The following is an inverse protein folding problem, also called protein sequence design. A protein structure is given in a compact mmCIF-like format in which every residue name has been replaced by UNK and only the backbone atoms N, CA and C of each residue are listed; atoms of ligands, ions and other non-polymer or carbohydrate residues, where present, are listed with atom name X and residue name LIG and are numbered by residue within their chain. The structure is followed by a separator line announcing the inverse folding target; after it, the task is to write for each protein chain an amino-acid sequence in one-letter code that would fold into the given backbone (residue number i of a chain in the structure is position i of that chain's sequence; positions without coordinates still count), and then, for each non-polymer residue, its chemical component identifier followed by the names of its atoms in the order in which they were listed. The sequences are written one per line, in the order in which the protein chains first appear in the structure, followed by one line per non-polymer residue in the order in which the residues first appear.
data_IF_535999544988
#
_entry.id   IF_535999544988
#
_cell.length_a   1.000
_cell.length_b   1.000
_cell.length_c   1.000
_cell.angle_alpha   90.00
_cell.angle_beta   90.00
_cell.angle_gamma   90.00
#
_symmetry.space_group_name_H-M   'P 1'
#
loop_
_entity.id
_entity.type
_entity.pdbx_description
1 polymer ?
#
# COMPACT_ATOMS: atom_id res chain seq x y z
N UNK A 1 -62.28 31.51 -9.27
CA UNK A 1 -61.44 31.71 -8.85
C UNK A 1 -60.80 30.72 -8.39
N UNK A 2 -59.93 29.73 -9.13
CA UNK A 2 -58.94 28.31 -8.51
C UNK A 2 -58.00 28.51 -8.00
N UNK A 3 -57.44 28.48 -6.68
CA UNK A 3 -56.23 28.56 -6.02
C UNK A 3 -55.27 27.04 -6.19
N UNK A 4 -54.29 27.34 -7.12
CA UNK A 4 -53.45 25.97 -7.25
C UNK A 4 -52.98 25.87 -6.36
N UNK A 5 -52.76 24.41 -5.75
CA UNK A 5 -52.10 24.42 -4.08
C UNK A 5 -50.62 24.26 -4.83
N UNK A 6 -50.22 24.62 -3.52
CA UNK A 6 -48.24 24.44 -3.47
C UNK A 6 -47.94 23.40 -3.56
N UNK A 7 -46.98 23.33 -4.95
CA UNK A 7 -46.59 21.61 -5.35
C UNK A 7 -44.73 22.34 -4.91
N UNK A 8 -44.61 22.79 -3.91
CA UNK A 8 -43.57 23.83 -3.65
C UNK A 8 -42.56 22.49 -2.48
N UNK A 9 -43.14 22.06 -2.21
CA UNK A 9 -42.68 20.87 -0.64
C UNK A 9 -42.18 19.60 -1.43
N UNK A 10 -42.71 18.96 -2.61
CA UNK A 10 -42.38 17.74 -2.76
C UNK A 10 -41.26 17.22 -3.63
N UNK A 11 -40.32 18.54 -3.95
CA UNK A 11 -39.16 18.92 -4.82
C UNK A 11 -38.01 19.23 -4.39
N UNK A 12 -38.62 19.58 -2.55
CA UNK A 12 -37.22 19.33 -1.74
C UNK A 12 -36.88 18.38 -1.19
N UNK A 13 -37.77 17.91 -0.46
CA UNK A 13 -37.22 16.61 0.03
C UNK A 13 -36.52 15.45 -0.42
N UNK A 14 -36.87 15.70 -2.23
CA UNK A 14 -35.94 14.32 -3.33
C UNK A 14 -34.85 15.02 -3.70
N UNK A 15 -35.17 16.37 -3.50
CA UNK A 15 -33.40 17.16 -4.08
C UNK A 15 -32.39 16.82 -2.56
N UNK A 16 -33.06 16.77 -1.23
CA UNK A 16 -32.21 16.27 -0.32
C UNK A 16 -31.88 15.20 0.04
N UNK A 17 -32.69 13.76 -0.61
CA UNK A 17 -32.38 12.59 -0.51
C UNK A 17 -31.60 12.86 -1.39
N UNK A 18 -31.31 12.89 -2.81
CA UNK A 18 -30.75 12.91 -3.69
C UNK A 18 -29.03 13.48 -2.92
N UNK A 19 -29.09 14.85 -2.47
CA UNK A 19 -28.04 15.16 -2.31
C UNK A 19 -26.91 14.17 -0.92
N UNK A 20 -28.04 13.54 -0.04
CA UNK A 20 -27.28 12.82 1.12
C UNK A 20 -27.15 11.49 0.53
N UNK A 21 -27.52 10.80 -0.96
CA UNK A 21 -26.64 9.78 -1.82
C UNK A 21 -25.33 10.52 -2.13
N UNK A 22 -25.35 11.09 -2.54
CA UNK A 22 -24.05 11.80 -3.24
C UNK A 22 -23.04 12.09 -2.54
N UNK A 23 -23.58 12.32 -1.49
CA UNK A 23 -22.52 12.88 -0.27
C UNK A 23 -22.08 11.25 0.35
N UNK A 24 -22.98 10.34 0.52
CA UNK A 24 -22.47 9.41 1.03
C UNK A 24 -21.51 8.49 0.10
N UNK A 25 -21.71 9.14 -1.41
CA UNK A 25 -20.47 8.05 -2.01
C UNK A 25 -19.12 9.35 -2.52
N UNK A 26 -19.02 10.47 -1.80
CA UNK A 26 -17.73 11.07 -1.84
C UNK A 26 -16.82 10.91 -1.02
N UNK A 27 -16.58 9.71 0.04
CA UNK A 27 -15.52 10.04 1.19
C UNK A 27 -15.35 8.80 1.36
N UNK A 28 -14.74 8.31 -0.14
CA UNK A 28 -13.61 6.86 -0.40
C UNK A 28 -12.34 7.76 -1.21
N UNK A 29 -11.59 8.10 0.18
CA UNK A 29 -10.23 8.54 0.04
C UNK A 29 -9.20 7.17 -0.37
N UNK A 30 -8.72 6.65 -1.34
CA UNK A 30 -8.08 5.70 -1.60
C UNK A 30 -6.58 6.13 -1.20
N UNK A 31 -5.65 5.27 -1.00
CA UNK A 31 -4.09 5.37 -1.08
C UNK A 31 -3.35 5.26 -2.18
N UNK A 32 -2.76 5.64 -3.02
CA UNK A 32 -2.46 6.07 -4.02
C UNK A 32 -0.46 5.04 -4.05
N UNK A 33 0.00 4.14 -4.68
CA UNK A 33 1.30 3.30 -4.41
C UNK A 33 1.47 3.34 -5.22
N UNK A 34 2.78 3.23 -5.76
CA UNK A 34 3.36 3.01 -6.87
C UNK A 34 4.82 2.15 -6.50
N UNK A 35 4.73 0.94 -7.47
CA UNK A 35 6.25 0.05 -7.16
C UNK A 35 6.44 0.37 -8.90
N UNK A 36 8.10 0.57 -8.95
CA UNK A 36 9.12 0.44 -10.13
C UNK A 36 10.15 -0.48 -9.43
N UNK A 37 10.69 -0.88 -10.66
CA UNK A 37 10.08 -1.26 -11.92
C UNK A 37 8.39 -2.43 -11.66
N UNK A 38 7.36 -2.17 -12.11
CA UNK A 38 6.54 -3.04 -12.07
C UNK A 38 6.70 -4.46 -12.55
N UNK A 39 7.64 -4.91 -13.01
CA UNK A 39 8.38 -6.07 -13.47
C UNK A 39 10.07 -6.04 -13.41
N UNK A 40 10.29 -6.87 -13.09
CA UNK A 40 11.88 -6.98 -12.83
C UNK A 40 12.11 -8.46 -13.44
N UNK A 41 12.71 -8.67 -14.45
CA UNK A 41 13.75 -9.28 -14.60
C UNK A 41 14.66 -9.71 -14.88
N UNK A 42 15.29 -10.05 -14.13
CA UNK A 42 17.01 -10.18 -14.20
C UNK A 42 17.76 -11.72 -14.36
N UNK A 43 18.82 -11.46 -14.98
CA UNK A 43 19.68 -12.85 -14.97
C UNK A 43 20.37 -13.11 -13.58
N UNK A 44 20.96 -14.76 -13.12
CA UNK A 44 21.37 -15.03 -11.97
C UNK A 44 22.60 -14.71 -11.59
N UNK A 45 22.64 -14.45 -10.35
CA UNK A 45 23.79 -13.10 -9.86
C UNK A 45 23.67 -11.98 -10.05
N UNK A 46 22.69 -11.34 -10.88
CA UNK A 46 22.43 -10.07 -10.79
C UNK A 46 21.74 -9.19 -9.80
N UNK A 47 21.86 -7.61 -9.52
CA UNK A 47 21.28 -7.17 -8.49
C UNK A 47 19.45 -6.56 -9.19
N UNK A 48 18.89 -7.16 -8.45
CA UNK A 48 17.39 -5.84 -8.65
C UNK A 48 16.77 -5.12 -7.50
N UNK A 49 16.32 -4.22 -7.97
CA UNK A 49 16.00 -3.15 -6.63
C UNK A 49 14.84 -2.69 -7.32
N UNK A 50 14.02 -2.47 -5.88
CA UNK A 50 12.35 -2.70 -6.11
C UNK A 50 12.51 -1.37 -4.98
N UNK A 51 11.73 -0.07 -6.22
CA UNK A 51 10.98 0.55 -4.92
C UNK A 51 9.28 0.85 -4.72
N UNK A 52 9.31 1.33 -3.53
CA UNK A 52 7.62 1.76 -3.78
C UNK A 52 7.27 2.94 -3.03
N UNK A 53 6.79 3.68 -3.59
CA UNK A 53 6.18 4.94 -3.23
C UNK A 53 4.48 4.88 -2.95
N UNK A 54 4.44 5.67 -1.66
CA UNK A 54 3.30 5.82 -0.92
C UNK A 54 2.95 7.73 -1.03
N UNK A 55 1.73 7.48 -1.23
CA UNK A 55 1.05 9.52 -1.02
C UNK A 55 0.81 9.78 0.19
N UNK A 56 1.61 9.23 1.20
CA UNK A 56 1.06 9.39 2.65
C UNK A 56 1.94 8.72 3.57
N UNK A 57 1.85 9.72 4.91
CA UNK A 57 3.30 9.54 5.73
C UNK A 57 2.65 9.07 6.92
N UNK A 58 3.71 8.39 7.53
CA UNK A 58 4.02 7.37 8.71
C UNK A 58 3.09 5.97 8.43
N UNK A 59 4.08 5.23 7.45
CA UNK A 59 3.62 3.80 7.02
C UNK A 59 4.56 2.96 7.00
N UNK A 60 4.15 2.08 7.93
CA UNK A 60 5.12 0.49 7.54
C UNK A 60 4.93 0.05 6.09
N UNK A 61 6.42 -0.36 5.74
CA UNK A 61 6.13 -0.75 4.25
C UNK A 61 6.50 -2.60 4.97
N UNK A 62 5.86 -3.55 4.49
CA UNK A 62 5.94 -4.95 4.14
C UNK A 62 6.59 -5.40 2.95
N UNK A 63 7.12 -6.29 2.97
CA UNK A 63 7.60 -6.34 1.65
C UNK A 63 7.51 -8.25 1.76
N UNK A 64 6.86 -8.60 0.26
CA UNK A 64 6.54 -10.27 0.35
C UNK A 64 7.09 -10.84 -1.25
N UNK A 65 7.00 -12.34 -0.79
CA UNK A 65 7.43 -12.70 -2.20
C UNK A 65 6.18 -14.12 -2.71
N UNK A 66 6.04 -13.84 -3.52
CA UNK A 66 4.74 -14.80 -4.14
C UNK A 66 5.30 -15.67 -5.33
N UNK A 67 5.81 -17.13 -4.89
CA UNK A 67 6.40 -18.02 -6.08
C UNK A 67 5.11 -17.79 -6.87
N UNK A 68 5.77 -18.17 -8.11
CA UNK A 68 4.78 -18.42 -9.37
C UNK A 68 3.97 -20.11 -8.67
N UNK A 69 2.88 -20.08 -9.14
CA UNK A 69 1.72 -21.34 -8.92
C UNK A 69 0.97 -21.37 -7.75
N UNK A 70 2.03 -20.58 -6.67
CA UNK A 70 1.54 -20.57 -5.24
C UNK A 70 0.42 -19.21 -4.94
N UNK A 71 -0.36 -19.54 -3.58
CA UNK A 71 -1.04 -18.49 -3.12
C UNK A 71 -0.39 -18.14 -2.05
N UNK A 72 0.67 -18.44 -1.60
CA UNK A 72 0.94 -18.17 0.00
C UNK A 72 2.20 -16.87 -0.69
N UNK A 73 2.03 -15.98 0.66
CA UNK A 73 2.75 -14.55 0.69
C UNK A 73 3.86 -15.04 1.78
N UNK A 74 4.84 -15.23 1.37
CA UNK A 74 6.21 -15.12 2.46
C UNK A 74 6.83 -13.88 2.74
N UNK A 75 6.66 -12.92 3.75
CA UNK A 75 7.27 -11.83 4.25
C UNK A 75 9.00 -11.99 4.16
N UNK A 76 9.46 -11.01 3.83
CA UNK A 76 10.59 -10.97 3.75
C UNK A 76 11.10 -10.20 5.03
N UNK A 77 10.63 -8.86 5.05
CA UNK A 77 11.16 -7.76 5.90
C UNK A 77 10.14 -6.59 5.82
N UNK A 78 10.38 -5.69 7.03
CA UNK A 78 9.82 -4.57 7.00
C UNK A 78 10.07 -3.59 7.70
N UNK A 79 9.86 -2.43 7.12
CA UNK A 79 10.24 -1.11 7.63
C UNK A 79 9.25 -0.39 8.71
N UNK A 80 9.83 0.10 9.53
CA UNK A 80 9.12 0.62 10.31
C UNK A 80 8.94 2.17 10.05
N UNK A 81 8.12 2.85 10.15
CA UNK A 81 8.02 4.30 10.35
C UNK A 81 8.91 4.79 11.48
N UNK A 82 10.08 6.05 11.28
CA UNK A 82 10.49 6.23 12.04
C UNK A 82 10.31 6.84 13.88
N UNK A 83 10.88 5.55 14.43
CA UNK A 83 10.98 5.51 16.16
C UNK A 83 12.27 5.94 16.10
N UNK A 84 12.73 6.20 17.27
CA UNK A 84 13.36 7.47 17.92
C UNK A 84 15.10 6.57 17.87
N UNK A 85 15.25 5.19 17.34
CA UNK A 85 16.36 4.14 17.88
C UNK A 85 16.99 4.02 16.46
N UNK A 86 16.06 3.21 15.44
CA UNK A 86 16.05 2.40 14.57
C UNK A 86 15.40 1.95 13.68
N UNK A 87 14.81 2.83 12.81
CA UNK A 87 13.52 3.27 12.01
C UNK A 87 13.96 4.22 10.77
N UNK A 88 14.58 2.79 9.49
CA UNK A 88 14.52 3.41 8.25
C UNK A 88 15.27 2.08 7.30
N UNK A 89 15.73 1.43 7.79
CA UNK A 89 16.09 0.20 7.48
C UNK A 89 15.14 -0.90 7.69
N UNK A 90 15.47 -2.40 6.56
CA UNK A 90 14.69 -3.50 6.63
C UNK A 90 14.95 -4.03 7.84
N UNK A 91 14.01 -4.84 8.76
CA UNK A 91 14.10 -5.60 9.68
C UNK A 91 13.83 -6.78 8.81
N UNK A 92 14.88 -7.56 9.16
CA UNK A 92 14.22 -9.19 8.31
C UNK A 92 13.89 -9.71 8.85
N UNK A 93 12.76 -10.65 8.54
CA UNK A 93 12.41 -11.85 9.65
C UNK A 93 12.97 -12.76 9.77
N UNK A 94 13.54 -13.45 10.86
CA UNK A 94 14.71 -14.48 10.92
C UNK A 94 14.28 -15.72 10.22
N UNK A 95 14.64 -16.24 9.42
CA UNK A 95 14.85 -17.41 9.30
C UNK A 95 15.28 -17.58 7.73
N UNK A 96 15.47 -17.31 6.91
CA UNK A 96 15.85 -17.52 5.23
C UNK A 96 17.26 -17.21 4.94
N UNK A 97 17.60 -18.07 4.02
CA UNK A 97 18.92 -18.17 3.12
C UNK A 97 18.74 -16.49 2.28
N UNK A 98 17.47 -15.95 1.75
CA UNK A 98 17.40 -14.81 1.43
C UNK A 98 17.84 -13.70 2.33
N UNK A 99 17.87 -13.96 3.66
CA UNK A 99 18.13 -12.38 4.43
C UNK A 99 19.42 -12.32 4.48
N UNK A 100 20.10 -13.00 4.31
CA UNK A 100 21.99 -12.47 3.85
C UNK A 100 22.08 -11.73 2.75
N UNK A 101 21.61 -12.01 1.89
CA UNK A 101 21.64 -11.52 0.47
C UNK A 101 20.51 -9.74 0.15
N UNK A 102 19.81 -10.01 1.08
CA UNK A 102 18.26 -9.11 0.98
C UNK A 102 19.02 -7.87 1.93
N UNK A 103 18.53 -6.82 1.51
CA UNK A 103 18.28 -5.33 2.17
C UNK A 103 17.87 -4.38 1.96
N UNK A 104 17.16 -3.25 2.33
CA UNK A 104 16.57 -2.43 2.15
C UNK A 104 16.15 -0.74 3.01
N UNK A 105 15.82 0.35 2.40
CA UNK A 105 16.22 1.27 3.15
C UNK A 105 14.96 2.47 2.61
N UNK A 106 13.76 2.98 3.69
CA UNK A 106 13.14 4.35 3.54
C UNK A 106 14.20 5.33 3.37
N UNK A 107 13.45 6.00 2.63
CA UNK A 107 13.80 7.58 1.89
C UNK A 107 12.19 8.08 1.70
N UNK A 108 12.01 8.69 3.10
CA UNK A 108 10.54 9.23 3.20
C UNK A 108 9.43 8.55 2.84
N UNK A 109 8.50 8.79 1.51
CA UNK A 109 7.68 8.04 1.02
C UNK A 109 8.14 6.97 0.18
N UNK A 110 9.50 6.62 0.20
CA UNK A 110 9.96 5.83 -0.71
C UNK A 110 10.50 4.89 0.09
N UNK A 111 10.06 3.48 0.16
CA UNK A 111 11.19 2.81 0.12
C UNK A 111 11.35 1.75 -0.72
N UNK A 112 12.84 1.61 -0.41
CA UNK A 112 13.55 0.32 -1.40
C UNK A 112 14.22 -1.00 -0.89
N UNK A 113 13.96 -2.34 -2.02
CA UNK A 113 14.63 -3.46 -1.65
C UNK A 113 15.65 -3.87 -2.31
N UNK A 114 16.79 -3.94 -2.34
CA UNK A 114 17.81 -4.74 -3.12
C UNK A 114 17.82 -5.95 -2.51
N UNK A 115 18.22 -6.98 -3.67
CA UNK A 115 18.30 -8.12 -3.40
C UNK A 115 19.16 -8.45 -3.92
N UNK A 116 20.86 -8.76 -4.18
CA UNK A 116 22.26 -9.27 -4.63
C UNK A 116 21.59 -10.27 -4.76
N UNK A 117 22.33 -11.02 -6.23
CA UNK A 117 22.99 -12.40 -6.22
C UNK A 117 21.92 -13.06 -6.39
N UNK A 118 20.72 -12.58 -6.98
CA UNK A 118 19.44 -13.40 -7.62
C UNK A 118 19.84 -14.90 -8.13
N UNK A 119 19.20 -15.52 -7.45
CA UNK A 119 19.02 -17.24 -7.46
C UNK A 119 17.75 -17.58 -7.86
N UNK A 120 17.98 -18.99 -8.89
CA UNK A 120 16.51 -19.34 -9.64
C UNK A 120 15.04 -19.35 -8.57
N UNK A 121 15.55 -19.41 -7.28
CA UNK A 121 14.29 -19.93 -5.97
C UNK A 121 13.86 -18.72 -5.41
N UNK A 122 14.47 -17.13 -5.93
CA UNK A 122 14.05 -16.01 -6.00
C UNK A 122 12.75 -15.52 -6.40
N UNK A 123 12.12 -16.29 -7.80
CA UNK A 123 11.39 -15.93 -8.66
C UNK A 123 10.15 -15.51 -8.05
N UNK A 124 9.27 -14.96 -8.12
CA UNK A 124 8.07 -14.04 -7.79
C UNK A 124 8.18 -13.65 -6.83
N UNK A 125 8.89 -11.75 -6.79
CA UNK A 125 8.51 -10.63 -5.39
C UNK A 125 7.50 -10.29 -6.30
N UNK A 126 6.69 -10.70 -4.91
CA UNK A 126 5.20 -9.20 -5.19
C UNK A 126 4.78 -9.04 -3.81
N UNK A 127 4.08 -7.45 -4.19
CA UNK A 127 3.01 -7.17 -3.30
C UNK A 127 3.70 -6.62 -1.90
N UNK A 128 3.58 -5.36 -1.51
CA UNK A 128 3.96 -4.72 -0.14
C UNK A 128 1.58 -4.86 0.25
N UNK A 129 1.81 -5.09 1.60
CA UNK A 129 0.64 -5.00 1.98
C UNK A 129 0.89 -3.69 3.28
N UNK A 130 -0.12 -2.89 3.08
CA UNK A 130 -0.30 -1.81 4.09
C UNK A 130 -1.48 -2.57 5.76
N UNK A 131 -1.37 -2.13 6.14
CA UNK A 131 -1.70 -2.17 7.62
C UNK A 131 -1.82 -0.89 7.68
N UNK A 132 -3.26 -0.38 7.77
CA UNK A 132 -3.80 0.71 7.94
C UNK A 132 -3.85 1.06 9.37
N UNK A 133 -3.01 1.79 9.97
CA UNK A 133 -3.35 1.99 11.70
C UNK A 133 -4.23 3.14 11.25
N UNK A 134 -5.47 2.59 10.90
CA UNK A 134 -6.63 3.68 12.07
C UNK A 134 -6.42 4.15 13.08
N UNK A 135 -5.39 5.08 13.29
CA UNK A 135 -5.77 6.05 14.14
C UNK A 135 -7.12 6.67 14.17
N UNK A 136 -8.01 6.20 15.04
CA UNK A 136 -9.49 6.86 15.01
C UNK A 136 -9.22 8.15 14.94
N UNK A 137 -9.60 9.11 13.50
CA UNK A 137 -9.65 10.36 14.07
C UNK A 137 -11.45 10.11 13.88
N UNK A 138 -12.00 9.70 15.30
CA UNK A 138 -13.36 9.84 15.23
C UNK A 138 -13.35 11.45 15.90
N UNK A 139 -14.30 11.82 14.97
CA UNK A 139 -14.71 13.64 15.21
C UNK A 139 -15.45 13.67 16.52
#
# INVERSE_FOLDING_TARGET
MAAAPAQFSQGFFKLCSLFFLVIIWSFVSGVKVTQHPPLANKPEGETVELSCNVDVDNYQFYWYQQRPGHTNLKQLGVIKPFTISEGDTLEEKPGGEIDSRLSGKRDGRTANLILKGLQLNDTGLSLLIFHFLATNRLL
#
